data_IF_623866734454
#
_entry.id   IF_623866734454
#
_cell.length_a   1.000
_cell.length_b   1.000
_cell.length_c   1.000
_cell.angle_alpha   90.00
_cell.angle_beta   90.00
_cell.angle_gamma   90.00
#
_symmetry.space_group_name_H-M   'P 1'
#
loop_
_entity.id
_entity.type
_entity.pdbx_description
1 polymer ?
#
# COMPACT_ATOMS: atom_id res chain seq x y z
N UNK A 1 14.08 69.09 -26.40
CA UNK A 1 13.19 67.96 -26.34
C UNK A 1 13.80 66.72 -26.63
N UNK A 2 14.11 66.18 -25.68
CA UNK A 2 14.36 64.47 -26.00
C UNK A 2 13.50 63.57 -25.12
N UNK A 3 12.99 62.38 -26.42
CA UNK A 3 12.00 61.67 -25.65
C UNK A 3 12.44 60.01 -25.46
N UNK A 4 13.00 59.83 -24.45
CA UNK A 4 13.42 58.73 -24.02
C UNK A 4 12.33 57.27 -23.87
N UNK A 5 12.23 56.61 -25.06
CA UNK A 5 11.52 55.58 -24.84
C UNK A 5 11.99 54.15 -23.92
N UNK A 6 11.16 53.84 -22.88
CA UNK A 6 11.61 53.09 -22.20
C UNK A 6 10.76 51.76 -22.79
N UNK A 7 11.32 50.73 -23.19
CA UNK A 7 10.81 49.41 -23.58
C UNK A 7 10.64 48.39 -22.71
N UNK A 8 9.61 48.18 -22.19
CA UNK A 8 9.45 46.98 -21.08
C UNK A 8 8.97 46.05 -21.99
N UNK A 9 10.10 45.23 -21.77
CA UNK A 9 10.09 43.91 -22.51
C UNK A 9 9.84 42.42 -21.31
N UNK A 10 8.12 42.54 -21.53
CA UNK A 10 7.28 41.71 -20.97
C UNK A 10 7.46 40.00 -20.76
N UNK A 11 8.81 39.25 -20.08
CA UNK A 11 9.06 37.75 -20.24
C UNK A 11 7.40 36.89 -19.98
N UNK A 12 7.22 36.22 -20.67
CA UNK A 12 6.35 35.41 -20.52
C UNK A 12 6.56 33.58 -20.14
N UNK A 13 6.72 33.51 -19.15
CA UNK A 13 6.97 32.07 -18.16
C UNK A 13 5.96 31.21 -18.97
N UNK A 14 6.32 30.50 -19.58
CA UNK A 14 5.34 29.37 -20.54
C UNK A 14 5.82 28.49 -19.39
N UNK A 15 4.56 27.84 -18.17
CA UNK A 15 4.92 26.79 -17.84
C UNK A 15 4.77 25.43 -18.17
N UNK A 16 6.00 24.43 -18.97
CA UNK A 16 5.39 23.03 -19.27
C UNK A 16 5.03 22.41 -17.58
N UNK A 17 3.04 21.86 -17.76
CA UNK A 17 2.86 21.24 -16.81
C UNK A 17 3.48 19.63 -17.76
N UNK A 18 4.62 19.38 -16.92
CA UNK A 18 4.67 17.93 -17.28
C UNK A 18 3.54 16.82 -17.34
N UNK A 19 3.38 15.95 -18.27
CA UNK A 19 2.25 15.28 -17.97
C UNK A 19 2.53 13.97 -17.01
N UNK A 20 1.71 14.14 -15.53
CA UNK A 20 2.01 13.24 -14.93
C UNK A 20 1.62 11.94 -15.43
N UNK A 21 2.98 10.81 -15.85
CA UNK A 21 2.94 9.91 -15.68
C UNK A 21 1.13 8.94 -15.62
N UNK A 22 0.45 8.61 -16.59
CA UNK A 22 -0.71 8.03 -16.12
C UNK A 22 -0.67 6.58 -15.91
N UNK A 23 -0.65 6.64 -14.63
CA UNK A 23 -0.17 5.15 -14.17
C UNK A 23 -0.98 4.13 -15.06
N UNK A 24 -0.09 2.92 -15.02
CA UNK A 24 -0.36 1.74 -16.12
C UNK A 24 -1.94 1.79 -15.48
N UNK A 25 -2.79 1.39 -16.06
CA UNK A 25 -4.29 0.71 -15.99
C UNK A 25 -4.21 -0.67 -15.37
N UNK A 26 -4.80 -0.66 -14.20
CA UNK A 26 -4.73 -2.08 -13.73
C UNK A 26 -5.58 -3.31 -14.06
N UNK A 27 -4.89 -4.73 -14.46
CA UNK A 27 -5.68 -5.53 -14.65
C UNK A 27 -6.94 -5.57 -14.20
N UNK A 28 -8.16 -5.77 -15.11
CA UNK A 28 -9.42 -6.05 -14.42
C UNK A 28 -9.79 -7.04 -13.47
N UNK A 29 -9.13 -8.10 -13.88
CA UNK A 29 -9.02 -9.13 -12.73
C UNK A 29 -8.97 -8.82 -11.41
N UNK A 30 -7.36 -7.87 -11.24
CA UNK A 30 -7.07 -7.73 -9.80
C UNK A 30 -8.13 -7.06 -9.06
N UNK A 31 -8.56 -6.23 -10.03
CA UNK A 31 -9.76 -4.81 -9.03
C UNK A 31 -11.18 -5.16 -9.25
N UNK A 32 -11.94 -6.30 -9.82
CA UNK A 32 -12.86 -6.57 -10.37
C UNK A 32 -13.88 -7.17 -8.97
N UNK A 33 -13.00 -7.34 -8.07
CA UNK A 33 -13.83 -7.60 -6.59
C UNK A 33 -12.88 -7.66 -5.50
N UNK A 34 -13.26 -7.26 -3.97
CA UNK A 34 -12.83 -7.07 -3.11
C UNK A 34 -11.67 -8.36 -2.56
N UNK A 35 -12.15 -9.32 -2.80
CA UNK A 35 -10.68 -10.86 -2.53
C UNK A 35 -9.75 -10.64 -4.34
N UNK A 36 -10.12 -9.90 -4.83
CA UNK A 36 -9.04 -10.17 -6.04
C UNK A 36 -8.27 -8.92 -5.76
N UNK A 37 -8.77 -7.69 -5.14
CA UNK A 37 -7.43 -6.55 -4.98
C UNK A 37 -6.58 -6.72 -3.79
N UNK A 38 -7.24 -7.43 -2.65
CA UNK A 38 -6.39 -7.98 -1.57
C UNK A 38 -5.83 -8.95 -1.87
N UNK A 39 -5.89 -9.79 -2.15
CA UNK A 39 -5.11 -10.90 -3.27
C UNK A 39 -3.64 -10.16 -3.96
N UNK A 40 -4.09 -9.51 -4.94
CA UNK A 40 -3.45 -8.87 -5.53
C UNK A 40 -2.23 -7.64 -4.97
N UNK A 41 -2.64 -7.09 -4.18
CA UNK A 41 -1.60 -6.09 -3.21
C UNK A 41 -0.93 -7.69 -2.23
N UNK A 42 -1.04 -8.55 -1.59
CA UNK A 42 0.00 -9.60 -1.00
C UNK A 42 0.41 -9.65 -2.19
N UNK A 43 0.16 -10.34 -3.61
CA UNK A 43 1.10 -11.01 -4.21
C UNK A 43 2.07 -10.08 -5.00
N UNK A 44 1.96 -8.75 -4.84
CA UNK A 44 2.62 -8.39 -5.57
C UNK A 44 4.00 -7.70 -4.70
N UNK A 45 3.61 -7.59 -3.64
CA UNK A 45 5.00 -7.27 -2.77
C UNK A 45 5.51 -8.81 -2.09
N UNK A 46 5.02 -9.57 -2.64
CA UNK A 46 5.63 -11.12 -2.18
C UNK A 46 6.37 -11.62 -3.66
N UNK A 47 7.74 -12.34 -3.12
CA UNK A 47 8.67 -13.02 -4.34
C UNK A 47 9.65 -13.23 -3.78
N UNK A 48 10.99 -14.19 -3.83
CA UNK A 48 12.20 -14.90 -3.48
C UNK A 48 12.89 -13.42 -3.75
N UNK A 49 14.15 -13.50 -2.71
CA UNK A 49 15.51 -12.62 -2.90
C UNK A 49 15.75 -12.55 -4.45
N UNK A 50 16.18 -11.60 -4.91
CA UNK A 50 16.48 -11.10 -5.68
C UNK A 50 15.86 -10.91 -6.81
N UNK A 51 14.38 -11.26 -6.60
CA UNK A 51 13.07 -10.78 -7.78
C UNK A 51 12.60 -9.76 -7.62
N UNK A 52 12.65 -8.68 -8.64
CA UNK A 52 11.93 -7.39 -9.10
C UNK A 52 10.60 -7.63 -8.87
N UNK A 53 9.95 -6.61 -8.16
CA UNK A 53 8.11 -6.84 -7.96
C UNK A 53 7.40 -5.75 -9.15
N UNK A 54 6.40 -5.89 -9.28
CA UNK A 54 5.47 -5.14 -10.23
C UNK A 54 5.30 -3.69 -9.68
N UNK A 55 6.02 -3.11 -9.93
CA UNK A 55 5.44 -1.94 -9.04
C UNK A 55 4.73 -1.02 -9.85
N UNK A 56 4.45 -1.25 -10.94
CA UNK A 56 3.64 -0.34 -11.95
C UNK A 56 2.16 -1.04 -11.62
N UNK A 57 2.42 -2.64 -11.47
CA UNK A 57 0.93 -3.35 -10.63
C UNK A 57 0.77 -2.88 -9.66
N UNK A 58 1.22 -3.22 -9.05
CA UNK A 58 1.33 -2.43 -7.17
C UNK A 58 0.44 -1.07 -7.26
N UNK A 59 0.84 -0.25 -8.08
CA UNK A 59 0.80 1.70 -8.16
C UNK A 59 -1.01 1.50 -8.81
N UNK A 60 -1.20 0.40 -9.60
CA UNK A 60 -2.31 0.29 -10.43
C UNK A 60 -3.25 -0.09 -9.37
N UNK A 61 -3.27 -0.41 -7.78
CA UNK A 61 -4.38 -1.33 -7.20
C UNK A 61 -4.63 0.16 -6.78
N UNK A 62 -4.06 1.23 -6.33
CA UNK A 62 -4.50 2.47 -5.21
C UNK A 62 -4.97 3.22 -5.58
N UNK A 63 -5.40 3.92 -4.76
CA UNK A 63 -6.55 5.01 -5.17
C UNK A 63 -5.53 6.41 -5.03
N UNK A 64 -5.54 7.39 -5.92
CA UNK A 64 -4.87 8.94 -6.02
C UNK A 64 -4.04 9.35 -4.62
N UNK A 65 -5.42 9.20 -3.73
CA UNK A 65 -4.80 9.96 -2.52
C UNK A 65 -4.38 8.65 -1.41
N UNK A 66 -4.21 7.61 -1.56
CA UNK A 66 -3.86 6.41 -1.14
C UNK A 66 -2.72 6.43 0.12
N UNK A 67 -3.09 6.14 1.30
CA UNK A 67 -2.00 5.58 2.90
C UNK A 67 -1.59 4.55 2.96
N UNK A 68 -0.26 4.64 2.85
CA UNK A 68 -0.02 3.00 3.76
C UNK A 68 0.45 3.75 4.95
N UNK A 69 0.33 3.02 6.22
CA UNK A 69 0.16 3.38 7.54
C UNK A 69 0.97 2.37 8.31
N UNK A 70 2.42 2.09 8.71
CA UNK A 70 2.68 1.57 10.08
C UNK A 70 2.28 2.13 10.81
N UNK A 71 1.37 1.86 11.96
CA UNK A 71 2.16 1.57 13.48
C UNK A 71 2.93 0.82 13.98
N UNK A 72 3.46 1.22 15.35
CA UNK A 72 4.26 0.80 16.32
C UNK A 72 4.58 1.49 17.14
N UNK A 73 5.24 0.82 18.16
CA UNK A 73 6.15 1.40 19.52
C UNK A 73 7.37 1.97 19.01
N UNK A 74 8.31 2.97 18.90
CA UNK A 74 9.47 3.13 18.79
C UNK A 74 10.37 2.40 19.87
N UNK A 75 11.36 1.67 19.11
CA UNK A 75 12.60 0.88 19.59
C UNK A 75 13.05 1.87 20.77
N UNK A 76 14.05 2.76 20.51
CA UNK A 76 14.21 3.82 21.23
C UNK A 76 13.65 5.00 22.33
N UNK A 77 12.78 5.36 21.91
CA UNK A 77 11.68 6.16 22.46
C UNK A 77 10.76 5.69 23.71
N UNK A 78 9.83 4.15 23.16
CA UNK A 78 9.11 3.48 23.66
C UNK A 78 7.41 4.45 23.29
N UNK A 79 7.54 5.56 22.66
CA UNK A 79 6.56 6.07 22.57
C UNK A 79 6.06 5.20 20.85
N UNK A 80 4.45 4.87 21.07
CA UNK A 80 3.47 4.40 19.81
C UNK A 80 3.03 5.58 19.40
N UNK A 81 3.29 5.42 17.96
CA UNK A 81 3.17 6.35 16.43
C UNK A 81 2.78 5.36 15.46
N UNK A 82 2.67 6.29 14.76
CA UNK A 82 2.40 5.82 13.16
C UNK A 82 2.87 7.01 11.92
N UNK A 83 3.09 6.34 10.89
CA UNK A 83 3.90 6.87 9.93
C UNK A 83 3.21 7.34 8.75
N UNK A 84 2.84 7.93 7.94
CA UNK A 84 2.17 8.19 6.93
C UNK A 84 2.82 8.03 5.73
N UNK A 85 2.39 7.18 4.51
CA UNK A 85 3.01 7.20 3.35
C UNK A 85 2.32 6.92 2.39
N UNK A 86 2.68 7.60 0.97
CA UNK A 86 1.86 7.35 0.05
C UNK A 86 2.10 5.81 -0.56
N UNK A 87 1.77 5.31 -1.60
CA UNK A 87 2.29 3.68 -2.44
C UNK A 87 3.78 4.38 -2.71
N UNK A 88 3.96 5.27 -3.48
CA UNK A 88 5.10 5.85 -3.86
C UNK A 88 6.01 5.81 -2.87
N UNK A 89 5.81 6.38 -1.98
CA UNK A 89 7.54 6.35 -0.60
C UNK A 89 7.47 4.83 -0.23
N UNK A 90 6.59 4.13 -0.25
CA UNK A 90 6.45 3.08 -0.01
C UNK A 90 7.23 1.95 -0.79
N UNK A 91 7.14 1.86 -2.29
CA UNK A 91 7.92 1.34 -3.38
C UNK A 91 9.50 1.89 -2.71
N UNK A 92 9.50 3.06 -2.69
CA UNK A 92 10.88 3.74 -2.35
C UNK A 92 11.57 2.92 -1.06
N UNK A 93 10.98 3.33 -0.10
CA UNK A 93 11.44 2.54 1.17
C UNK A 93 11.63 1.29 1.34
N UNK A 94 10.62 0.52 0.91
CA UNK A 94 10.71 -1.15 1.16
C UNK A 94 10.99 -1.71 0.21
N UNK A 95 11.01 -1.53 -1.04
CA UNK A 95 11.10 -2.06 -2.17
C UNK A 95 12.28 -2.48 -2.65
N UNK A 96 13.86 -1.90 -2.35
CA UNK A 96 14.99 -2.77 -2.12
C UNK A 96 14.83 -3.48 -0.92
N UNK A 97 14.29 -3.05 0.17
CA UNK A 97 14.30 -4.68 1.25
C UNK A 97 13.77 -5.49 1.12
N UNK A 98 12.20 -5.37 0.40
CA UNK A 98 11.97 -6.72 -0.36
C UNK A 98 12.06 -7.53 -1.00
N UNK A 99 13.21 -7.02 -2.18
CA UNK A 99 13.40 -7.88 -3.20
C UNK A 99 14.82 -8.27 -2.82
N UNK A 100 15.64 -7.61 -1.80
CA UNK A 100 17.02 -8.20 -1.64
C UNK A 100 17.01 -9.44 -0.54
N UNK A 101 16.01 -9.25 0.33
CA UNK A 101 15.90 -10.26 1.46
C UNK A 101 15.02 -11.42 1.08
N UNK A 102 14.16 -11.22 0.38
CA UNK A 102 12.92 -12.14 -0.05
C UNK A 102 12.02 -11.89 0.86
N UNK A 103 10.45 -11.68 0.44
CA UNK A 103 9.64 -11.77 1.29
C UNK A 103 8.14 -12.07 0.68
N UNK A 104 7.64 -12.77 1.64
CA UNK A 104 5.83 -13.45 0.67
C UNK A 104 5.24 -13.03 2.42
N UNK A 105 4.18 -12.68 1.92
CA UNK A 105 3.55 -12.29 2.82
C UNK A 105 1.93 -12.83 2.34
N UNK A 106 1.27 -13.68 3.27
CA UNK A 106 -0.26 -14.31 3.50
C UNK A 106 -0.55 -14.14 4.19
N UNK A 107 -2.47 -13.77 3.47
CA UNK A 107 -3.16 -13.87 4.43
C UNK A 107 -3.84 -15.24 5.08
N UNK A 108 -3.71 -14.83 6.24
CA UNK A 108 -3.80 -16.27 7.09
C UNK A 108 -5.53 -16.00 7.65
N UNK A 109 -6.67 -15.40 7.33
CA UNK A 109 -7.38 -15.10 8.41
C UNK A 109 -8.19 -13.24 7.73
N UNK A 110 -9.10 -13.43 7.74
CA UNK A 110 -9.92 -11.62 7.52
C UNK A 110 -11.71 -11.58 8.17
N UNK A 111 -11.85 -10.33 8.97
CA UNK A 111 -12.48 -9.85 8.83
C UNK A 111 -13.23 -8.87 8.34
N UNK A 112 -14.87 -8.56 7.90
CA UNK A 112 -14.46 -7.59 6.79
C UNK A 112 -16.55 -7.11 6.97
N UNK A 113 -16.13 -5.82 7.26
CA UNK A 113 -17.49 -4.75 7.29
C UNK A 113 -17.10 -4.33 6.09
N UNK A 114 -18.73 -4.27 5.25
CA UNK A 114 -19.03 -3.18 4.22
C UNK A 114 -20.14 -2.52 4.38
N UNK A 115 -20.66 -1.39 3.93
CA UNK A 115 -21.88 -0.22 3.93
C UNK A 115 -21.75 0.21 2.74
N UNK A 116 -22.62 -0.17 1.71
CA UNK A 116 -22.92 0.85 0.11
C UNK A 116 -21.71 0.22 -0.53
N UNK A 117 -20.54 1.67 -0.60
CA UNK A 117 -19.69 1.07 -2.17
C UNK A 117 -18.26 1.54 -0.75
N UNK A 118 -18.55 1.09 0.18
CA UNK A 118 -16.87 1.26 0.99
C UNK A 118 -16.85 -0.52 1.65
N UNK A 119 -15.78 -0.75 2.08
CA UNK A 119 -15.26 -1.82 3.12
C UNK A 119 -13.98 -1.42 3.80
N UNK A 120 -14.07 -2.21 5.15
CA UNK A 120 -13.41 -1.71 5.85
C UNK A 120 -12.68 -3.54 6.44
N UNK A 121 -11.47 -4.15 6.29
CA UNK A 121 -10.66 -5.62 6.27
C UNK A 121 -9.69 -5.41 7.07
N UNK A 122 -9.83 -6.18 8.12
CA UNK A 122 -8.99 -7.08 9.24
C UNK A 122 -8.12 -7.80 8.63
N UNK A 123 -7.13 -7.91 8.10
CA UNK A 123 -6.63 -8.90 7.73
C UNK A 123 -5.48 -9.37 8.44
N UNK A 124 -5.55 -10.52 8.79
CA UNK A 124 -4.54 -11.58 9.64
C UNK A 124 -3.56 -11.90 8.55
N UNK A 125 -2.00 -11.63 8.74
CA UNK A 125 -1.10 -12.32 7.76
C UNK A 125 0.13 -12.61 8.56
N UNK A 126 0.86 -13.24 7.63
CA UNK A 126 1.84 -14.11 7.86
C UNK A 126 3.46 -13.85 6.92
N UNK A 127 4.22 -13.28 7.26
CA UNK A 127 5.34 -13.31 6.27
C UNK A 127 6.70 -14.57 6.25
N UNK A 128 6.95 -14.63 5.38
CA UNK A 128 7.82 -15.61 5.18
C UNK A 128 9.10 -14.93 4.31
N UNK A 129 10.50 -15.68 4.32
CA UNK A 129 11.67 -15.36 3.46
C UNK A 129 11.62 -15.90 2.07
N UNK A 130 10.75 -17.07 2.01
CA UNK A 130 10.33 -17.69 0.48
C UNK A 130 9.28 -18.21 0.82
N UNK A 131 9.11 -18.91 -0.37
CA UNK A 131 7.69 -19.78 -0.67
C UNK A 131 7.01 -20.74 -0.08
N UNK A 132 8.44 -21.33 0.11
CA UNK A 132 8.29 -22.65 0.58
C UNK A 132 8.48 -22.45 2.41
N UNK A 133 8.92 -21.74 3.13
CA UNK A 133 9.00 -21.92 4.59
C UNK A 133 7.54 -22.09 5.16
N UNK A 134 7.67 -22.36 6.32
CA UNK A 134 6.47 -23.24 6.63
C UNK A 134 6.47 -22.02 8.15
N UNK A 135 7.36 -22.06 8.76
CA UNK A 135 7.58 -20.84 10.34
C UNK A 135 7.18 -19.16 9.26
N UNK A 136 6.37 -18.18 9.74
CA UNK A 136 6.62 -17.22 9.76
C UNK A 136 7.68 -16.36 10.12
N UNK A 137 8.46 -15.31 9.98
CA UNK A 137 9.07 -14.72 10.70
C UNK A 137 8.65 -13.52 11.24
N UNK A 138 7.50 -12.81 10.85
CA UNK A 138 6.38 -12.00 10.82
C UNK A 138 5.04 -12.54 10.92
N UNK A 139 4.52 -11.56 11.89
CA UNK A 139 2.95 -11.63 11.95
C UNK A 139 2.61 -10.81 12.15
N UNK A 140 1.15 -10.26 11.50
CA UNK A 140 0.47 -8.44 12.02
C UNK A 140 -0.80 -8.77 11.00
N UNK A 141 -1.70 -7.56 11.46
CA UNK A 141 -2.78 -7.57 11.04
C UNK A 141 -2.64 -5.76 10.15
N UNK A 142 -3.17 -5.94 9.01
CA UNK A 142 -3.42 -5.15 7.73
C UNK A 142 -4.72 -5.05 7.91
N UNK A 143 -5.17 -3.59 8.48
CA UNK A 143 -6.58 -3.06 8.80
C UNK A 143 -6.52 -1.78 7.27
N UNK A 144 -7.33 -2.72 6.44
CA UNK A 144 -7.68 -2.16 4.49
C UNK A 144 -8.81 -1.20 4.65
N UNK A 145 -9.08 -0.17 4.27
CA UNK A 145 -10.02 0.80 3.70
C UNK A 145 -9.98 0.65 2.09
N UNK A 146 -10.95 -0.19 1.70
CA UNK A 146 -11.01 -0.60 0.21
C UNK A 146 -12.47 0.96 0.03
N UNK A 147 -12.81 0.87 -1.71
CA UNK A 147 -13.42 1.90 -2.62
C UNK A 147 -13.63 1.10 -3.39
N UNK A 148 -15.48 0.81 -3.72
CA UNK A 148 -15.74 0.25 -4.76
C UNK A 148 -16.50 1.77 -5.28
N UNK A 149 -15.69 2.43 -6.88
CA UNK A 149 -16.21 3.37 -7.67
C UNK A 149 -17.66 2.80 -8.24
N UNK A 150 -17.69 1.92 -8.28
CA UNK A 150 -19.48 1.21 -8.85
C UNK A 150 -18.34 0.72 -10.41
N UNK A 151 -16.90 0.48 -11.11
CA UNK A 151 -16.36 0.07 -12.08
C UNK A 151 -15.08 -0.59 -11.74
N UNK A 152 -14.80 -0.60 -10.36
CA UNK A 152 -13.63 -1.42 -9.91
C UNK A 152 -13.35 -1.09 -8.04
N UNK A 153 -12.89 -2.06 -7.75
CA UNK A 153 -12.01 -1.69 -6.21
C UNK A 153 -11.28 -1.05 -6.03
N UNK A 154 -10.80 -0.02 -5.15
CA UNK A 154 -9.53 0.75 -5.11
C UNK A 154 -8.85 0.19 -3.83
N UNK A 155 -7.48 0.33 -3.32
CA UNK A 155 -6.96 0.56 -1.74
C UNK A 155 -7.14 2.10 -1.36
N UNK A 156 -7.82 2.03 -0.13
CA UNK A 156 -7.68 3.63 -0.13
C UNK A 156 -6.87 3.75 1.16
N UNK A 157 -6.74 3.07 1.82
CA UNK A 157 -5.25 2.77 3.45
C UNK A 157 -4.98 1.74 3.51
N UNK A 158 -3.79 1.16 4.11
CA UNK A 158 -3.77 -0.02 4.32
C UNK A 158 -2.87 0.58 5.86
N UNK A 159 -3.40 0.33 7.27
CA UNK A 159 -3.14 0.87 8.31
C UNK A 159 -2.64 -0.14 8.79
N UNK A 160 -1.26 -0.41 9.40
CA UNK A 160 -1.15 -2.04 9.71
C UNK A 160 -0.23 -2.11 10.99
N UNK A 161 -0.16 -3.23 11.98
CA UNK A 161 0.69 -3.19 12.94
C UNK A 161 1.01 -4.83 12.76
N UNK A 162 2.12 -5.04 13.12
CA UNK A 162 2.96 -5.98 13.25
C UNK A 162 2.64 -6.62 14.88
N UNK A 163 2.65 -8.01 15.00
CA UNK A 163 2.66 -8.41 16.12
C UNK A 163 3.99 -8.52 17.10
N UNK A 164 4.06 -7.87 18.26
CA UNK A 164 5.35 -8.38 18.98
C UNK A 164 5.04 -8.81 20.39
N UNK A 165 6.28 -9.56 21.42
CA UNK A 165 5.92 -9.95 22.43
C UNK A 165 5.02 -9.62 23.12
N UNK A 166 4.85 -8.36 23.34
CA UNK A 166 3.88 -7.48 24.17
C UNK A 166 2.30 -6.82 24.15
N UNK A 167 2.30 -7.30 22.80
CA UNK A 167 1.30 -7.48 21.75
C UNK A 167 0.96 -8.51 20.68
N UNK A 168 0.41 -9.59 21.17
CA UNK A 168 0.28 -10.86 20.42
C UNK A 168 -1.10 -10.34 19.86
N UNK A 169 -1.64 -11.12 18.82
CA UNK A 169 -2.29 -10.92 17.69
C UNK A 169 -3.56 -11.87 18.50
N UNK A 170 -4.51 -11.23 18.68
CA UNK A 170 -5.73 -11.53 19.44
C UNK A 170 -6.63 -12.73 18.63
N UNK A 171 -6.61 -14.36 19.48
CA UNK A 171 -7.33 -15.30 19.31
C UNK A 171 -8.30 -15.03 17.91
N UNK A 172 -9.07 -14.35 18.27
CA UNK A 172 -10.78 -13.76 17.23
C UNK A 172 -10.12 -13.61 16.01
N UNK A 173 -8.94 -13.10 15.64
CA UNK A 173 -8.36 -12.76 14.53
C UNK A 173 -7.45 -13.47 13.82
N UNK A 174 -7.23 -14.61 14.08
CA UNK A 174 -6.34 -16.03 13.64
C UNK A 174 -7.51 -16.77 12.85
N UNK A 175 -8.79 -16.82 13.04
CA UNK A 175 -9.78 -17.50 11.98
C UNK A 175 -10.47 -16.65 11.53
N UNK A 176 -11.22 -16.31 9.59
CA UNK A 176 -11.96 -15.70 9.52
C UNK A 176 -13.24 -16.09 9.78
N UNK A 177 -14.47 -14.83 9.58
CA UNK A 177 -15.59 -15.25 10.12
C UNK A 177 -16.08 -16.59 9.75
N UNK A 178 -16.68 -17.57 9.25
CA UNK A 178 -17.48 -18.56 9.34
C UNK A 178 -18.80 -17.62 8.45
N UNK A 179 -18.80 -17.53 6.43
CA UNK A 179 -19.35 -17.05 5.59
C UNK A 179 -20.68 -18.29 6.07
#
# INVERSE_FOLDING_TARGET
>A
MKIILLACTVVLSISLSVPAQTAKEADPKDVASLDSIMKAVYDVISGDAGKARDWDRFRSLFHKDARLIPSGKNAQTGVVGARVMTPEDYVKGSGPFLEKNGFHERELARHVDMYGNIAQVFSTYHAFKTAVDKEPFLRGINSFQLLNDEKRWWVVTIYWQAETPDNLIPKRFLKSDKK
#
